data_IF_667950926688
#
_entry.id   IF_667950926688
#
_cell.length_a   1.000
_cell.length_b   1.000
_cell.length_c   1.000
_cell.angle_alpha   90.00
_cell.angle_beta   90.00
_cell.angle_gamma   90.00
#
_symmetry.space_group_name_H-M   'P 1'
#
loop_
_entity.id
_entity.type
_entity.pdbx_description
1 polymer ?
#
# COMPACT_ATOMS: atom_id res chain seq x y z
N UNK A 1 -9.55 -0.66 -15.42
CA UNK A 1 -9.27 -0.58 -13.92
C UNK A 1 -8.64 0.97 -13.92
N UNK A 2 -8.95 1.93 -13.10
CA UNK A 2 -7.70 2.83 -13.23
C UNK A 2 -6.35 2.36 -12.21
N UNK A 3 -5.15 2.87 -12.40
CA UNK A 3 -3.88 2.13 -12.14
C UNK A 3 -3.62 2.78 -10.75
N UNK A 4 -4.26 3.57 -10.20
CA UNK A 4 -3.84 4.28 -8.94
C UNK A 4 -4.05 3.38 -7.57
N UNK A 5 -5.01 2.61 -7.15
CA UNK A 5 -6.07 1.82 -6.32
C UNK A 5 -6.53 3.15 -5.26
N UNK A 6 -6.48 2.71 -3.68
CA UNK A 6 -6.53 3.38 -2.90
C UNK A 6 -6.61 2.44 -1.39
N UNK A 7 -6.36 2.39 -0.31
CA UNK A 7 -6.92 1.95 0.99
C UNK A 7 -7.99 2.58 1.76
N UNK A 8 -9.11 1.58 1.69
CA UNK A 8 -10.13 2.40 2.31
C UNK A 8 -10.76 1.34 3.95
N UNK A 9 -11.08 2.00 4.66
CA UNK A 9 -12.18 1.41 5.70
C UNK A 9 -13.37 1.81 6.23
N UNK A 10 -14.22 0.99 6.49
CA UNK A 10 -15.38 0.91 6.69
C UNK A 10 -15.59 0.85 7.99
N UNK A 11 -15.90 1.68 8.79
CA UNK A 11 -16.42 1.35 10.14
C UNK A 11 -17.37 1.82 11.54
N UNK A 12 -17.97 1.84 11.89
CA UNK A 12 -19.13 2.42 12.81
C UNK A 12 -18.45 3.00 13.59
N UNK A 13 -18.69 4.32 13.55
CA UNK A 13 -18.08 5.40 14.74
C UNK A 13 -19.70 6.38 14.87
N UNK A 14 -19.82 6.75 16.19
CA UNK A 14 -20.80 6.91 16.88
C UNK A 14 -21.98 6.50 16.15
N UNK A 15 -22.79 5.75 16.08
CA UNK A 15 -23.94 5.08 15.04
C UNK A 15 -23.96 5.08 14.23
N UNK A 16 -22.78 5.59 13.35
CA UNK A 16 -22.77 5.78 11.49
C UNK A 16 -21.71 5.06 10.97
N UNK A 17 -22.13 4.29 10.05
CA UNK A 17 -20.65 3.62 9.28
C UNK A 17 -20.11 5.00 8.72
N UNK A 18 -18.82 5.30 8.99
CA UNK A 18 -17.76 6.11 8.25
C UNK A 18 -16.81 5.41 7.42
N UNK A 19 -16.61 5.70 6.06
CA UNK A 19 -15.74 5.38 5.32
C UNK A 19 -14.48 6.27 5.17
N UNK A 20 -13.27 5.59 5.86
CA UNK A 20 -12.05 6.57 5.76
C UNK A 20 -11.23 6.10 4.40
N UNK A 21 -10.69 6.71 4.04
CA UNK A 21 -9.34 6.19 2.51
C UNK A 21 -8.15 6.63 3.90
N UNK A 22 -7.30 5.97 3.84
CA UNK A 22 -6.00 6.11 4.14
C UNK A 22 -5.28 6.41 3.26
N UNK A 23 -4.51 7.04 2.95
CA UNK A 23 -3.56 7.90 2.07
C UNK A 23 -1.94 7.43 2.80
N UNK A 24 -0.95 7.20 1.75
CA UNK A 24 0.47 7.10 2.53
C UNK A 24 0.94 7.84 2.86
N UNK A 25 2.18 7.74 4.44
CA UNK A 25 2.49 9.33 4.83
C UNK A 25 3.07 9.97 3.55
N UNK A 26 3.55 10.69 4.37
CA UNK A 26 4.33 11.67 3.26
C UNK A 26 5.87 11.66 2.95
N UNK A 27 6.29 11.67 1.41
CA UNK A 27 7.40 11.26 0.99
C UNK A 27 8.78 11.18 2.26
N UNK A 28 9.01 12.26 2.75
CA UNK A 28 10.09 12.66 3.87
C UNK A 28 9.97 11.67 5.22
N UNK A 29 9.21 10.94 5.19
CA UNK A 29 8.68 10.09 6.97
C UNK A 29 8.00 9.26 6.35
N UNK A 30 9.07 8.06 5.43
CA UNK A 30 8.17 6.92 5.07
C UNK A 30 7.43 5.94 6.33
N UNK A 31 8.21 6.08 7.43
CA UNK A 31 7.53 5.36 8.98
C UNK A 31 6.11 6.97 9.55
N UNK A 32 5.61 7.35 8.63
CA UNK A 32 4.82 8.11 9.37
C UNK A 32 3.70 7.28 9.26
N UNK A 33 2.26 7.27 10.12
CA UNK A 33 1.43 6.85 10.66
C UNK A 33 0.55 7.00 8.66
N UNK A 34 -0.36 6.14 8.70
CA UNK A 34 -1.17 6.61 6.73
C UNK A 34 -2.13 7.70 7.23
N UNK A 35 -2.52 8.41 6.52
CA UNK A 35 -3.21 9.76 6.75
C UNK A 35 -4.18 9.52 6.22
N UNK A 36 -5.32 9.90 7.25
CA UNK A 36 -6.54 9.69 7.10
C UNK A 36 -7.86 10.86 6.66
N UNK A 37 -8.50 10.27 5.39
CA UNK A 37 -9.65 10.99 5.17
C UNK A 37 -10.62 10.48 4.90
N UNK A 38 -11.66 11.53 5.65
CA UNK A 38 -13.13 10.91 5.43
C UNK A 38 -13.92 10.81 4.16
N UNK A 39 -14.41 10.04 3.60
CA UNK A 39 -15.29 9.70 2.03
C UNK A 39 -16.54 10.39 2.42
N UNK A 40 -17.37 9.24 2.80
CA UNK A 40 -18.54 9.37 2.79
C UNK A 40 -18.92 8.52 4.39
N UNK A 41 -20.30 8.72 4.89
CA UNK A 41 -21.16 8.33 5.69
C UNK A 41 -22.41 7.80 5.29
N UNK A 42 -23.12 6.88 6.11
CA UNK A 42 -24.20 6.28 5.90
C UNK A 42 -24.79 6.33 7.63
N UNK A 43 -25.67 6.62 7.40
CA UNK A 43 -26.68 6.73 8.79
C UNK A 43 -28.02 6.61 9.30
N UNK A 44 -28.92 6.46 10.01
CA UNK A 44 -30.05 6.14 9.84
C UNK A 44 -30.53 7.22 10.51
N UNK A 45 -31.54 8.30 9.74
CA UNK A 45 -32.39 9.21 10.43
C UNK A 45 -33.47 8.85 11.27
N UNK A 46 -33.33 8.23 12.36
CA UNK A 46 -34.37 8.03 13.28
C UNK A 46 -35.96 8.85 13.25
N UNK A 47 -35.65 10.21 13.12
CA UNK A 47 -36.90 11.01 12.33
C UNK A 47 -37.51 11.14 11.71
N UNK A 48 -37.18 10.54 10.62
CA UNK A 48 -37.28 10.48 9.28
C UNK A 48 -37.36 9.06 8.57
N UNK A 49 -37.42 7.83 9.50
CA UNK A 49 -37.35 6.34 8.87
C UNK A 49 -36.36 6.13 7.93
N UNK A 50 -35.11 6.57 7.64
CA UNK A 50 -34.39 5.95 6.44
C UNK A 50 -33.43 6.63 6.73
N UNK A 51 -32.62 6.08 5.31
CA UNK A 51 -30.86 5.47 5.66
C UNK A 51 -30.43 6.84 4.80
N UNK A 52 -29.58 7.64 5.22
CA UNK A 52 -28.65 8.75 5.04
C UNK A 52 -28.00 9.01 4.82
N UNK A 53 -27.38 8.79 3.25
CA UNK A 53 -26.09 8.80 2.67
C UNK A 53 -25.27 9.80 2.12
N UNK A 54 -24.12 10.21 3.11
CA UNK A 54 -23.23 11.50 2.92
C UNK A 54 -22.20 11.35 1.97
N UNK A 55 -22.01 12.34 1.25
CA UNK A 55 -20.44 12.30 0.92
C UNK A 55 -19.75 13.57 1.79
N UNK A 56 -18.66 13.08 2.04
CA UNK A 56 -17.75 14.20 2.70
C UNK A 56 -16.81 14.40 2.28
N UNK A 57 -16.61 14.96 0.72
CA UNK A 57 -15.64 14.96 -0.19
C UNK A 57 -16.02 16.60 -0.69
N UNK A 58 -15.33 17.37 -0.73
CA UNK A 58 -15.34 18.58 -1.27
C UNK A 58 -15.10 20.08 -0.09
N UNK A 59 -15.35 21.01 -0.50
CA UNK A 59 -15.18 22.28 0.18
C UNK A 59 -16.42 22.58 0.92
N UNK A 60 -17.21 22.28 0.98
CA UNK A 60 -18.58 22.13 1.42
C UNK A 60 -19.23 21.71 2.60
N UNK A 61 -20.03 21.85 3.28
CA UNK A 61 -21.09 21.19 3.80
C UNK A 61 -21.29 19.64 2.83
N UNK A 62 -21.52 18.51 3.91
CA UNK A 62 -21.70 17.12 3.76
C UNK A 62 -23.11 17.27 2.77
N UNK A 63 -23.04 16.04 1.54
CA UNK A 63 -24.00 16.49 0.65
C UNK A 63 -24.44 14.66 -0.13
N UNK A 64 -25.62 14.78 -0.89
CA UNK A 64 -26.19 13.73 -0.67
C UNK A 64 -25.47 12.60 -1.71
N UNK A 65 -25.13 11.22 -1.22
CA UNK A 65 -24.63 10.36 -2.10
C UNK A 65 -25.38 9.27 -2.05
N UNK A 66 -25.12 8.05 -2.79
CA UNK A 66 -25.94 6.80 -2.78
C UNK A 66 -24.65 5.30 -3.24
N UNK A 67 -25.31 4.26 -2.71
CA UNK A 67 -24.45 3.13 -2.45
C UNK A 67 -25.60 2.15 -3.28
N UNK A 68 -24.44 1.47 -4.67
CA UNK A 68 -25.01 0.48 -5.12
C UNK A 68 -24.42 -0.90 -4.92
N UNK A 69 -25.22 -1.77 -5.24
CA UNK A 69 -24.16 -2.99 -4.95
C UNK A 69 -24.34 -4.13 -5.94
N UNK A 70 -23.16 -4.53 -6.31
CA UNK A 70 -22.99 -5.23 -7.73
C UNK A 70 -22.68 -6.24 -7.32
N UNK A 71 -23.35 -7.03 -8.44
CA UNK A 71 -24.33 -8.39 -7.92
C UNK A 71 -22.93 -9.51 -8.05
N UNK A 72 -22.45 -9.36 -9.31
CA UNK A 72 -20.98 -10.25 -9.85
C UNK A 72 -20.28 -10.53 -8.98
N UNK A 73 -19.46 -9.71 -8.40
CA UNK A 73 -18.38 -9.15 -8.13
C UNK A 73 -18.22 -9.06 -6.17
N UNK A 74 -19.33 -8.99 -5.53
CA UNK A 74 -19.59 -8.56 -4.16
C UNK A 74 -18.87 -7.18 -3.99
N UNK A 75 -19.00 -6.16 -4.95
CA UNK A 75 -18.51 -5.01 -4.95
C UNK A 75 -19.83 -3.95 -4.15
N UNK A 76 -18.94 -3.08 -3.62
CA UNK A 76 -19.87 -1.85 -3.11
C UNK A 76 -19.50 -0.34 -3.68
N UNK A 77 -20.08 0.08 -4.55
CA UNK A 77 -19.99 1.19 -5.29
C UNK A 77 -20.59 2.30 -4.55
N UNK A 78 -19.89 3.40 -4.01
CA UNK A 78 -19.83 4.47 -3.55
C UNK A 78 -20.21 5.71 -4.98
N UNK A 79 -21.34 6.35 -4.93
CA UNK A 79 -21.32 7.42 -5.80
C UNK A 79 -21.76 8.63 -5.28
N UNK A 80 -21.34 10.20 -5.67
CA UNK A 80 -21.69 11.27 -4.74
C UNK A 80 -22.78 11.92 -5.98
N UNK A 81 -23.78 12.45 -5.77
CA UNK A 81 -24.96 12.90 -6.51
C UNK A 81 -24.95 14.34 -6.26
N UNK A 82 -24.06 14.89 -6.26
CA UNK A 82 -24.06 16.72 -6.15
C UNK A 82 -22.48 17.35 -6.41
N UNK A 83 -22.08 16.74 -7.30
CA UNK A 83 -20.39 16.81 -7.96
C UNK A 83 -20.21 18.24 -7.71
N UNK A 84 -20.74 19.32 -8.24
CA UNK A 84 -20.57 20.99 -8.01
C UNK A 84 -19.81 21.37 -6.42
N UNK A 85 -20.30 19.89 -5.23
CA UNK A 85 -20.28 20.58 -4.62
C UNK A 85 -18.51 20.00 -4.26
N UNK A 86 -17.17 19.34 -5.54
CA UNK A 86 -16.11 18.76 -5.15
C UNK A 86 -15.62 19.87 -5.78
N UNK A 87 -15.79 20.99 -6.26
CA UNK A 87 -14.91 21.74 -6.80
C UNK A 87 -14.77 23.01 -6.34
N UNK A 88 -13.27 23.05 -5.84
CA UNK A 88 -12.93 23.97 -5.38
C UNK A 88 -13.60 25.66 -5.67
N UNK A 89 -13.68 26.45 -4.39
CA UNK A 89 -14.47 27.48 -4.83
C UNK A 89 -13.89 28.70 -5.58
N UNK A 90 -12.13 28.63 -5.68
CA UNK A 90 -11.54 29.66 -6.24
C UNK A 90 -10.51 28.61 -7.80
N UNK A 91 -11.46 27.54 -7.93
CA UNK A 91 -11.37 27.06 -9.33
C UNK A 91 -10.07 25.85 -9.10
N UNK A 92 -10.20 25.05 -10.63
CA UNK A 92 -9.38 23.50 -10.36
C UNK A 92 -7.78 24.00 -10.26
N UNK A 93 -7.02 25.01 -10.59
CA UNK A 93 -5.45 24.97 -10.20
C UNK A 93 -5.60 25.58 -9.03
N UNK A 94 -6.32 26.14 -7.87
CA UNK A 94 -6.10 26.18 -6.43
C UNK A 94 -6.49 24.66 -5.98
N UNK A 95 -7.22 24.37 -6.66
CA UNK A 95 -7.60 22.85 -6.13
C UNK A 95 -6.38 21.75 -6.01
N UNK A 96 -5.28 21.91 -7.57
CA UNK A 96 -4.47 21.09 -7.58
C UNK A 96 -3.14 21.32 -6.91
N UNK A 97 -3.32 22.88 -6.57
CA UNK A 97 -2.16 23.47 -5.72
C UNK A 97 -2.30 22.77 -4.54
N UNK A 98 -3.42 22.79 -3.73
CA UNK A 98 -3.99 22.55 -2.44
C UNK A 98 -3.72 21.15 -2.32
N UNK A 99 -4.10 20.34 -3.56
CA UNK A 99 -3.86 18.86 -3.36
C UNK A 99 -2.20 18.48 -3.09
N UNK A 100 -1.54 19.10 -3.59
CA UNK A 100 0.07 19.17 -3.79
C UNK A 100 0.52 19.40 -2.57
N UNK A 101 -0.18 20.37 -1.91
CA UNK A 101 0.67 20.82 -0.45
C UNK A 101 0.39 19.99 0.32
N UNK A 102 -1.36 19.19 -0.07
CA UNK A 102 -1.59 18.13 0.75
C UNK A 102 -0.98 16.73 0.79
N UNK A 103 -0.27 16.62 -0.10
CA UNK A 103 0.46 15.45 -0.58
C UNK A 103 2.05 15.52 0.01
N UNK A 104 2.82 16.79 -0.25
CA UNK A 104 4.24 17.20 -0.07
C UNK A 104 4.31 17.70 1.65
N UNK A 105 3.10 18.38 2.28
CA UNK A 105 2.99 18.40 3.65
C UNK A 105 3.48 19.61 3.16
N UNK A 106 3.37 20.65 2.52
CA UNK A 106 4.47 22.02 2.07
C UNK A 106 5.28 22.43 2.08
N UNK A 107 6.13 20.85 1.96
CA UNK A 107 7.59 20.69 1.58
C UNK A 107 7.90 21.15 -0.04
N UNK A 108 8.81 21.81 -0.35
CA UNK A 108 9.24 21.71 -1.78
C UNK A 108 10.18 21.13 -2.16
N UNK A 109 9.51 19.69 -2.37
CA UNK A 109 9.90 18.43 -3.05
C UNK A 109 9.93 18.38 -4.51
N UNK A 110 10.57 17.96 -5.13
CA UNK A 110 10.49 18.20 -6.54
C UNK A 110 9.34 17.04 -7.10
N UNK A 111 8.13 18.24 -7.73
CA UNK A 111 6.83 17.34 -7.80
C UNK A 111 6.95 16.48 -9.40
N UNK A 112 6.34 15.51 -9.73
CA UNK A 112 7.05 15.01 -10.71
C UNK A 112 5.67 14.95 -11.68
N UNK A 113 6.24 14.92 -12.70
CA UNK A 113 4.78 14.91 -13.85
C UNK A 113 3.50 13.87 -14.01
N UNK A 114 4.24 12.83 -13.14
CA UNK A 114 3.26 11.28 -13.12
C UNK A 114 2.89 11.88 -11.73
N UNK A 115 3.38 12.54 -10.84
CA UNK A 115 2.23 12.58 -9.75
C UNK A 115 1.21 14.02 -9.96
N UNK A 116 1.12 14.63 -11.16
CA UNK A 116 0.54 15.63 -11.05
C UNK A 116 -0.57 14.93 -12.26
N UNK A 117 -0.47 13.65 -12.61
CA UNK A 117 -1.82 13.13 -13.87
C UNK A 117 -2.12 12.37 -12.06
N UNK A 118 -1.38 11.56 -11.32
CA UNK A 118 -2.25 10.99 -10.29
C UNK A 118 -2.99 11.98 -9.35
N UNK A 119 -2.95 13.19 -9.61
CA UNK A 119 -3.79 13.72 -8.64
C UNK A 119 -4.72 14.49 -9.51
N UNK A 120 -4.79 14.83 -10.80
CA UNK A 120 -6.06 15.17 -11.99
C UNK A 120 -6.65 14.18 -11.67
N UNK A 121 -6.02 12.74 -11.52
CA UNK A 121 -6.58 11.71 -11.92
C UNK A 121 -8.20 11.42 -10.53
N UNK A 122 -7.30 11.57 -9.57
CA UNK A 122 -7.90 11.77 -8.06
C UNK A 122 -9.06 12.62 -8.24
N UNK A 123 -8.62 14.09 -8.86
CA UNK A 123 -9.94 15.02 -8.73
C UNK A 123 -10.73 14.93 -9.77
N UNK A 124 -10.75 13.92 -10.89
CA UNK A 124 -11.48 13.06 -11.89
C UNK A 124 -12.67 12.58 -11.18
N UNK A 125 -12.17 12.11 -10.00
CA UNK A 125 -12.60 10.23 -9.84
C UNK A 125 -13.60 10.40 -8.48
N UNK A 126 -12.98 11.53 -7.48
CA UNK A 126 -13.94 11.49 -5.64
C UNK A 126 -15.19 11.47 -5.78
N UNK A 127 -15.68 11.46 -6.90
CA UNK A 127 -17.65 11.43 -7.20
C UNK A 127 -17.27 9.41 -7.09
N UNK A 128 -16.94 8.74 -7.47
CA UNK A 128 -16.91 7.22 -7.61
C UNK A 128 -15.72 6.80 -6.67
N UNK A 129 -16.33 5.62 -5.83
CA UNK A 129 -15.47 4.49 -5.05
C UNK A 129 -16.27 3.12 -5.62
N UNK A 130 -15.36 2.29 -6.13
CA UNK A 130 -15.27 0.97 -6.27
C UNK A 130 -14.89 -0.10 -4.96
N UNK A 131 -15.48 -0.27 -4.02
CA UNK A 131 -14.78 -0.98 -2.65
C UNK A 131 -14.99 -2.76 -2.41
N UNK A 132 -13.86 -3.22 -2.97
CA UNK A 132 -13.67 -4.42 -3.17
C UNK A 132 -13.18 -4.40 -1.40
N UNK A 133 -13.36 -5.98 -1.03
CA UNK A 133 -12.88 -6.62 0.39
C UNK A 133 -11.64 -6.93 -0.38
N UNK A 134 -10.76 -6.77 0.69
CA UNK A 134 -9.36 -6.96 0.81
C UNK A 134 -9.34 -7.99 1.85
N UNK A 135 -8.97 -9.66 1.96
CA UNK A 135 -8.55 -10.49 2.80
C UNK A 135 -7.31 -9.89 3.44
N UNK A 136 -6.80 -9.87 4.45
CA UNK A 136 -5.78 -9.82 5.05
C UNK A 136 -5.23 -11.20 6.05
N UNK A 137 -4.04 -11.96 5.97
CA UNK A 137 -4.19 -13.13 6.10
C UNK A 137 -3.50 -12.74 7.52
N UNK A 138 -3.85 -13.69 8.51
CA UNK A 138 -3.78 -13.60 10.00
C UNK A 138 -2.16 -14.21 10.48
N UNK A 139 -1.60 -12.83 11.03
CA UNK A 139 -0.16 -13.10 11.96
C UNK A 139 -0.19 -14.62 12.12
N UNK A 140 1.17 -15.20 12.09
CA UNK A 140 1.72 -16.68 11.98
C UNK A 140 3.08 -16.76 12.49
N UNK A 141 3.62 -17.38 13.08
CA UNK A 141 5.24 -17.39 13.55
C UNK A 141 5.89 -18.40 12.80
N UNK A 142 4.91 -19.08 12.01
CA UNK A 142 5.66 -19.45 10.28
C UNK A 142 5.90 -19.10 9.41
N UNK A 143 5.41 -17.54 9.14
CA UNK A 143 5.65 -16.31 8.22
C UNK A 143 6.79 -16.06 8.28
N UNK A 144 7.66 -16.23 7.42
CA UNK A 144 9.09 -15.18 7.65
C UNK A 144 8.88 -13.63 8.14
N UNK A 145 8.00 -13.19 6.97
CA UNK A 145 7.45 -11.81 7.52
C UNK A 145 6.13 -11.99 7.21
N UNK A 146 5.69 -11.23 8.49
CA UNK A 146 4.04 -11.54 9.14
C UNK A 146 3.17 -10.94 7.88
N UNK A 147 2.39 -11.34 7.03
CA UNK A 147 1.57 -10.98 5.80
C UNK A 147 0.89 -9.71 6.54
N UNK A 148 0.64 -8.71 5.85
CA UNK A 148 -0.35 -7.70 6.00
C UNK A 148 0.38 -6.64 5.23
N UNK A 149 -0.32 -5.79 5.17
CA UNK A 149 -0.18 -4.41 4.60
C UNK A 149 1.26 -3.58 4.78
N UNK A 150 2.19 -3.02 4.20
CA UNK A 150 3.24 -2.55 3.92
C UNK A 150 3.05 -1.75 3.13
N UNK A 151 4.11 -0.43 3.52
CA UNK A 151 4.45 0.98 2.54
C UNK A 151 5.90 0.93 2.50
N UNK A 152 5.98 0.85 1.00
CA UNK A 152 7.53 1.22 0.41
C UNK A 152 7.73 2.09 -0.41
N UNK A 153 8.89 2.77 -0.72
CA UNK A 153 9.43 3.67 -1.93
C UNK A 153 9.11 3.01 -3.41
N UNK A 154 9.05 3.21 -3.86
CA UNK A 154 8.80 2.98 -5.64
C UNK A 154 8.96 3.77 -6.58
N UNK A 155 10.45 4.22 -6.47
CA UNK A 155 10.81 5.43 -6.73
C UNK A 155 10.30 6.13 -7.31
N UNK A 156 10.24 7.05 -8.30
CA UNK A 156 9.91 8.48 -8.77
C UNK A 156 8.44 8.52 -8.60
N UNK A 157 7.74 7.11 -8.32
CA UNK A 157 6.14 7.38 -8.13
C UNK A 157 5.80 7.81 -6.33
N UNK A 158 6.72 7.32 -5.88
CA UNK A 158 6.76 7.81 -4.28
C UNK A 158 6.43 7.01 -3.28
N UNK A 159 5.72 6.85 -2.50
CA UNK A 159 5.35 5.73 -1.72
C UNK A 159 3.84 4.99 -1.96
N UNK A 160 3.63 3.27 -2.12
CA UNK A 160 3.01 2.90 -2.40
C UNK A 160 2.41 1.76 -1.40
N UNK A 161 1.42 1.44 -1.24
CA UNK A 161 0.81 0.30 -0.14
C UNK A 161 0.87 -1.02 -0.90
N UNK A 162 1.06 -2.24 -0.28
CA UNK A 162 1.11 -3.18 -0.58
C UNK A 162 0.72 -4.36 0.56
N UNK A 163 -0.37 -5.35 -0.52
CA UNK A 163 -0.18 -6.51 0.61
C UNK A 163 0.34 -7.73 0.25
N UNK A 164 1.70 -8.23 1.62
CA UNK A 164 2.05 -9.61 1.31
C UNK A 164 1.03 -11.35 1.74
N UNK A 165 1.34 -11.55 0.78
CA UNK A 165 0.47 -13.04 1.29
C UNK A 165 1.10 -13.78 0.83
N UNK A 166 0.87 -15.29 1.44
CA UNK A 166 1.93 -16.37 1.48
C UNK A 166 0.48 -17.51 0.75
N UNK A 167 1.12 -18.51 0.10
CA UNK A 167 0.48 -19.77 -0.22
C UNK A 167 1.51 -20.50 0.26
N UNK A 168 1.07 -21.28 1.55
CA UNK A 168 2.05 -22.43 1.62
C UNK A 168 2.35 -23.56 1.32
N UNK A 169 0.63 -24.15 0.53
CA UNK A 169 0.36 -25.09 0.28
C UNK A 169 1.61 -25.24 -1.51
N UNK A 170 1.39 -24.22 -1.89
CA UNK A 170 2.87 -23.86 -3.34
C UNK A 170 4.15 -23.48 -2.80
N UNK A 171 4.14 -23.21 -1.52
CA UNK A 171 5.50 -22.69 -0.78
C UNK A 171 5.94 -21.12 -1.69
N UNK A 172 4.94 -20.43 -1.77
CA UNK A 172 4.91 -18.38 -2.62
C UNK A 172 4.58 -17.79 -2.03
N UNK A 173 5.11 -16.89 -2.06
CA UNK A 173 4.37 -15.03 -1.34
C UNK A 173 4.00 -14.40 -3.10
N UNK A 174 3.31 -13.06 -2.48
CA UNK A 174 3.00 -12.65 -3.31
C UNK A 174 2.71 -11.28 -2.01
N UNK A 175 3.05 -10.25 -3.50
CA UNK A 175 3.00 -8.89 -3.22
C UNK A 175 2.32 -8.10 -4.11
N UNK A 176 0.95 -7.91 -3.39
CA UNK A 176 -0.05 -7.35 -4.30
C UNK A 176 0.33 -5.66 -3.69
N UNK A 177 0.04 -4.50 -5.67
CA UNK A 177 -0.52 -3.28 -4.98
C UNK A 177 -1.39 -2.79 -4.35
N UNK A 178 -1.81 -2.36 -3.47
CA UNK A 178 -2.94 -1.84 -2.58
C UNK A 178 -3.51 -0.45 -3.73
N UNK A 179 -1.96 0.16 -3.62
CA UNK A 179 -2.00 1.58 -4.35
C UNK A 179 -0.76 1.20 -5.49
N UNK A 180 -1.18 1.53 -6.43
CA UNK A 180 -0.41 1.63 -7.86
C UNK A 180 -0.01 2.20 -8.79
N UNK A 181 0.62 2.60 -9.71
CA UNK A 181 0.87 3.48 -11.02
C UNK A 181 0.52 2.81 -12.44
N UNK A 182 0.85 4.02 -13.36
CA UNK A 182 0.29 3.32 -14.60
C UNK A 182 1.26 2.39 -15.17
N UNK A 183 2.23 1.58 -14.66
CA UNK A 183 3.04 0.87 -15.22
C UNK A 183 2.64 -0.13 -14.48
N UNK A 184 2.24 -0.24 -12.93
CA UNK A 184 2.02 -1.59 -12.47
C UNK A 184 1.13 -0.83 -11.38
N UNK A 185 -0.30 -1.65 -12.17
CA UNK A 185 -1.79 -1.19 -11.66
C UNK A 185 -2.02 -1.35 -10.28
N UNK A 186 -2.71 -0.61 -9.38
CA UNK A 186 -3.37 -1.44 -8.21
C UNK A 186 -4.57 -2.58 -8.72
N UNK A 187 -4.26 -4.12 -7.80
CA UNK A 187 -5.04 -5.07 -8.01
C UNK A 187 -3.84 -5.91 -8.47
N UNK A 188 -2.69 -5.39 -8.97
CA UNK A 188 -1.61 -6.43 -10.00
C UNK A 188 -0.58 -6.48 -8.94
N UNK A 189 0.09 -8.01 -9.23
CA UNK A 189 0.96 -8.59 -8.17
C UNK A 189 2.53 -7.28 -8.78
N UNK A 190 3.32 -7.19 -7.87
CA UNK A 190 4.46 -6.63 -8.19
C UNK A 190 5.43 -7.20 -7.66
N UNK A 191 6.03 -8.25 -7.24
CA UNK A 191 6.52 -8.69 -6.87
C UNK A 191 6.42 -10.59 -6.11
N UNK A 192 6.18 -11.48 -7.07
CA UNK A 192 6.49 -12.86 -6.96
C UNK A 192 7.62 -13.51 -5.75
N UNK A 193 7.19 -14.66 -5.17
CA UNK A 193 8.38 -14.54 -4.23
C UNK A 193 8.09 -16.43 -4.42
N UNK A 194 9.39 -17.01 -4.57
CA UNK A 194 9.84 -18.58 -4.56
C UNK A 194 10.14 -18.77 -3.48
N UNK A 195 9.60 -19.65 -2.24
CA UNK A 195 9.90 -19.94 -0.82
C UNK A 195 11.08 -21.05 -0.88
N UNK A 196 10.55 -22.02 -2.45
CA UNK A 196 11.58 -22.68 -2.62
C UNK A 196 13.16 -22.96 -2.68
N UNK A 197 13.81 -21.59 -3.16
CA UNK A 197 14.77 -21.59 -3.51
C UNK A 197 15.38 -20.08 -2.66
N UNK A 198 15.69 -20.59 -1.50
CA UNK A 198 16.59 -19.96 -0.51
C UNK A 198 18.07 -19.17 -0.69
N UNK A 199 17.52 -18.18 -1.40
CA UNK A 199 19.09 -17.66 -1.59
C UNK A 199 20.56 -17.62 -0.73
N UNK A 200 21.69 -18.35 -0.56
CA UNK A 200 22.39 -18.26 0.69
C UNK A 200 23.56 -17.23 0.16
N UNK A 201 23.84 -16.41 1.21
CA UNK A 201 24.67 -15.03 0.20
C UNK A 201 26.16 -14.84 1.29
N UNK A 202 26.79 -14.99 0.81
CA UNK A 202 28.31 -14.71 1.24
C UNK A 202 28.08 -12.94 1.76
N UNK A 203 29.22 -12.49 2.50
CA UNK A 203 29.05 -11.09 2.73
C UNK A 203 29.64 -10.19 1.61
N UNK A 204 30.69 -10.85 0.73
CA UNK A 204 31.36 -10.38 -0.44
C UNK A 204 30.29 -10.08 -1.42
N UNK A 205 29.25 -11.16 -1.91
CA UNK A 205 28.03 -10.99 -2.50
C UNK A 205 27.27 -9.72 -2.33
N UNK A 206 27.14 -9.93 -1.12
CA UNK A 206 26.17 -8.83 -0.52
C UNK A 206 26.48 -7.68 -0.56
N UNK A 207 27.98 -7.43 -0.99
CA UNK A 207 28.35 -5.86 -1.09
C UNK A 207 28.64 -5.51 -2.43
N UNK A 208 29.00 -6.49 -3.36
CA UNK A 208 29.09 -6.18 -4.79
C UNK A 208 27.84 -6.65 -6.23
N UNK A 209 26.91 -5.42 -6.74
CA UNK A 209 26.38 -6.18 -7.52
C UNK A 209 26.68 -7.17 -8.30
N UNK A 210 27.88 -7.38 -9.31
CA UNK A 210 28.45 -8.27 -10.11
C UNK A 210 28.57 -9.58 -9.42
N UNK A 211 29.30 -9.47 -8.49
CA UNK A 211 28.74 -10.87 -7.40
C UNK A 211 27.54 -11.41 -7.21
N UNK A 212 26.28 -10.76 -7.62
CA UNK A 212 25.11 -11.19 -7.42
C UNK A 212 24.55 -11.63 -8.80
N UNK A 213 24.78 -10.56 -9.94
CA UNK A 213 24.77 -10.96 -11.37
C UNK A 213 25.23 -12.44 -12.08
N UNK A 214 26.46 -12.94 -11.21
CA UNK A 214 26.94 -14.46 -11.76
C UNK A 214 26.04 -15.44 -10.71
N UNK A 215 25.28 -15.20 -9.66
CA UNK A 215 24.52 -16.49 -9.53
C UNK A 215 23.67 -16.72 -10.40
N UNK A 216 23.11 -17.95 -10.99
CA UNK A 216 22.47 -18.64 -11.51
C UNK A 216 21.41 -19.21 -11.03
N UNK A 217 20.04 -19.18 -11.42
CA UNK A 217 19.21 -20.30 -10.87
C UNK A 217 19.16 -21.69 -10.25
N UNK A 218 20.55 -21.97 -11.14
CA UNK A 218 20.74 -23.82 -10.98
C UNK A 218 21.93 -23.47 -9.71
N UNK A 219 22.41 -22.58 -9.43
CA UNK A 219 22.78 -22.27 -8.51
C UNK A 219 22.65 -22.19 -7.00
N UNK A 220 21.31 -22.13 -7.16
CA UNK A 220 20.57 -21.81 -5.62
C UNK A 220 19.53 -23.23 -5.34
N UNK A 221 20.23 -23.44 -4.10
CA UNK A 221 19.66 -25.48 -3.71
C UNK A 221 18.18 -25.24 -3.69
N UNK A 222 17.89 -26.34 -3.67
CA UNK A 222 16.13 -26.68 -3.03
C UNK A 222 15.92 -25.95 -1.50
N UNK A 223 15.32 -25.61 -0.90
CA UNK A 223 14.73 -25.30 0.69
C UNK A 223 14.85 -26.65 1.50
N UNK A 224 14.49 -27.85 0.62
CA UNK A 224 14.26 -29.15 1.56
C UNK A 224 15.69 -29.92 1.60
N UNK A 225 16.84 -29.16 1.11
CA UNK A 225 17.96 -29.64 0.84
C UNK A 225 19.13 -28.60 1.92
N UNK A 226 18.91 -27.63 2.41
CA UNK A 226 19.44 -26.92 2.90
C UNK A 226 19.44 -26.50 4.51
N UNK A 227 20.43 -27.04 4.93
CA UNK A 227 20.17 -26.84 6.09
C UNK A 227 20.56 -25.42 6.66
N UNK A 228 19.69 -25.12 8.31
CA UNK A 228 19.13 -23.46 8.19
C UNK A 228 20.78 -23.01 8.54
N UNK A 229 21.36 -21.91 8.14
CA UNK A 229 22.39 -21.23 8.14
C UNK A 229 21.80 -19.04 8.60
N UNK A 230 22.68 -18.27 9.80
CA UNK A 230 22.72 -17.50 9.87
C UNK A 230 23.39 -17.11 8.92
N UNK A 231 22.92 -15.74 8.02
CA UNK A 231 23.69 -15.19 7.25
C UNK A 231 23.76 -13.93 7.75
N UNK A 232 25.24 -13.24 7.35
CA UNK A 232 25.15 -12.13 7.63
C UNK A 232 24.24 -10.94 6.66
N UNK A 233 23.31 -9.84 7.05
CA UNK A 233 22.78 -8.98 6.67
C UNK A 233 23.75 -7.22 6.07
N UNK A 234 24.28 -7.50 4.95
CA UNK A 234 25.13 -6.28 4.65
C UNK A 234 24.36 -5.68 3.64
N UNK A 235 24.00 -3.65 4.06
CA UNK A 235 23.99 -2.98 3.11
C UNK A 235 25.01 -2.61 1.99
N UNK A 236 24.78 -2.78 0.88
CA UNK A 236 25.68 -2.62 -0.14
C UNK A 236 26.28 -1.02 0.12
N UNK A 237 27.58 -0.76 -0.35
CA UNK A 237 28.01 0.93 -0.24
C UNK A 237 27.06 1.72 -1.37
N UNK A 238 26.94 2.75 -0.53
CA UNK A 238 25.95 4.15 -1.20
C UNK A 238 24.86 3.26 -1.53
N UNK A 239 24.09 2.85 -0.65
CA UNK A 239 22.20 2.91 0.21
C UNK A 239 22.17 3.29 1.38
N UNK A 240 21.56 4.32 1.53
CA UNK A 240 21.37 4.74 3.03
C UNK A 240 20.59 4.29 3.41
N UNK A 241 20.80 3.55 4.67
CA UNK A 241 20.22 3.39 5.58
C UNK A 241 19.42 4.85 6.38
N UNK A 242 18.42 5.15 6.42
CA UNK A 242 17.85 6.11 7.18
C UNK A 242 18.08 6.19 8.58
N UNK A 243 18.02 4.72 9.03
CA UNK A 243 17.98 3.96 10.22
C UNK A 243 18.99 2.95 10.30
N UNK A 244 19.83 3.04 10.89
CA UNK A 244 21.15 1.84 11.25
C UNK A 244 20.22 1.12 12.51
N UNK A 245 19.53 1.60 12.95
CA UNK A 245 18.83 0.91 14.27
C UNK A 245 17.54 -0.69 13.74
N UNK A 246 17.02 -0.39 12.47
CA UNK A 246 16.26 -1.08 11.75
C UNK A 246 16.90 -2.20 10.77
N UNK A 247 17.91 -1.98 10.67
CA UNK A 247 18.17 -2.81 9.38
C UNK A 247 18.98 -3.98 10.13
N UNK A 248 18.10 -5.41 9.70
CA UNK A 248 18.44 -6.58 10.06
C UNK A 248 19.97 -7.01 10.52
N UNK A 249 20.58 -7.38 10.97
CA UNK A 249 22.08 -7.90 11.28
C UNK A 249 22.56 -9.03 10.66
N UNK A 250 21.16 -9.72 10.73
CA UNK A 250 21.37 -11.55 10.01
C UNK A 250 20.11 -12.13 9.86
N UNK A 251 20.03 -12.34 8.97
CA UNK A 251 18.53 -13.12 8.49
C UNK A 251 19.37 -14.93 8.39
N UNK A 252 18.36 -15.69 8.47
CA UNK A 252 18.07 -17.13 8.64
C UNK A 252 16.89 -17.77 7.73
N UNK A 253 17.25 -18.42 6.37
CA UNK A 253 16.75 -19.47 6.25
C UNK A 253 16.56 -20.80 7.19
N UNK A 254 15.32 -21.48 7.53
CA UNK A 254 15.40 -22.54 7.39
C UNK A 254 14.35 -23.63 6.93
N UNK A 255 14.19 -24.34 6.19
CA UNK A 255 13.86 -25.17 5.12
C UNK A 255 12.36 -24.78 5.12
N UNK A 256 11.60 -23.82 4.91
CA UNK A 256 10.53 -23.70 5.37
C UNK A 256 10.34 -21.85 5.52
N UNK A 257 11.30 -21.90 6.58
CA UNK A 257 11.11 -20.21 7.32
C UNK A 257 12.09 -19.27 6.57
N UNK A 258 11.87 -18.26 6.57
CA UNK A 258 13.07 -16.86 6.70
C UNK A 258 12.73 -16.15 7.72
N UNK A 259 13.88 -16.31 8.63
CA UNK A 259 13.73 -15.47 10.28
C UNK A 259 14.71 -14.21 9.44
N UNK A 260 13.90 -12.86 9.82
CA UNK A 260 14.49 -11.84 9.51
C UNK A 260 14.62 -11.57 11.00
N UNK A 261 15.50 -11.30 11.80
CA UNK A 261 15.99 -10.88 13.29
C UNK A 261 16.96 -9.92 13.44
N UNK A 262 16.46 -8.95 14.41
CA UNK A 262 17.21 -7.34 14.46
C UNK A 262 17.76 -7.30 16.00
N UNK A 263 18.53 -8.77 16.37
CA UNK A 263 18.85 -9.01 17.48
C UNK A 263 20.01 -8.58 17.67
N UNK A 264 20.74 -7.86 17.82
CA UNK A 264 22.33 -8.34 18.47
C UNK A 264 22.11 -9.10 19.62
N UNK A 265 22.62 -10.75 19.40
CA UNK A 265 23.10 -11.56 20.47
C UNK A 265 24.49 -10.70 21.10
#
# INVERSE_FOLDING_TARGET
>A
MRPYGGLMQVKVDNGRLLATEYKPPYVSDIHGPLRPKKVFSISINKSKNRTEILCLHGYGEAHPGSIEFETEESDIVFKCCQMSSHAHPKGSSVELSTLIKEETNNHTIPFTIDDQKRLECYMKNVQKYRLTHIEVQKPDPVYPIQPGLFQAHYSAHGIEMFLLKYDMSKKEAEVIKITGDPNVPAGETSIYINLRKPMQLTKDQQLDVNSLLLLEEDDIPDSDDVQPRNQPFVIPPGFSTFLDDFTPTTCASTGNDLYITNTNQ
#
